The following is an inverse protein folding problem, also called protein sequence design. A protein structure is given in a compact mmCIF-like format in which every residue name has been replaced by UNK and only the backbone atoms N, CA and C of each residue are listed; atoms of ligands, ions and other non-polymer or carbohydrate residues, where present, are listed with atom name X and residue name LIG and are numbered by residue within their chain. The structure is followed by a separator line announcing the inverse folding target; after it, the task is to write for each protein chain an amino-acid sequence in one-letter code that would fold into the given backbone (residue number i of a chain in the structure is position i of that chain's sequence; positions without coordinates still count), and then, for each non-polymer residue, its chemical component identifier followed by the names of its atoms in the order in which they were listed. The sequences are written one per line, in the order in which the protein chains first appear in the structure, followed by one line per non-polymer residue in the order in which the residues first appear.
data_IF_743318066557
#
_entry.id   IF_743318066557
#
_cell.length_a   1.000
_cell.length_b   1.000
_cell.length_c   1.000
_cell.angle_alpha   90.00
_cell.angle_beta   90.00
_cell.angle_gamma   90.00
#
_symmetry.space_group_name_H-M   'P 1'
#
loop_
_entity.id
_entity.type
_entity.pdbx_description
1 polymer ?
#
# COMPACT_ATOMS: atom_id res chain seq x y z
N UNK A 1 0.82 13.67 -5.08
CA UNK A 1 1.47 12.58 -5.60
C UNK A 1 1.06 11.41 -4.27
N UNK A 2 2.04 12.00 -3.07
CA UNK A 2 1.32 10.98 -2.25
C UNK A 2 0.07 10.60 -1.72
N UNK A 3 -1.13 11.04 -1.90
CA UNK A 3 -2.32 10.36 -1.76
C UNK A 3 -2.96 10.10 -2.91
N UNK A 4 -1.81 10.05 -4.48
CA UNK A 4 -2.20 8.78 -5.32
C UNK A 4 -1.72 7.87 -4.97
N UNK A 5 -0.43 7.39 -4.68
CA UNK A 5 0.62 6.50 -4.28
C UNK A 5 0.03 5.37 -3.12
N UNK A 6 -0.85 6.83 -2.04
CA UNK A 6 -1.71 5.68 -1.03
C UNK A 6 -2.97 5.29 -1.40
N UNK A 7 -3.34 5.79 -2.23
CA UNK A 7 -4.49 5.24 -3.25
C UNK A 7 -4.64 3.83 -3.96
N UNK A 8 -3.37 3.86 -4.60
CA UNK A 8 -2.64 2.83 -5.66
C UNK A 8 -2.76 1.62 -4.73
N UNK A 9 -1.25 2.09 -3.60
CA UNK A 9 -1.22 1.00 -2.35
C UNK A 9 -2.35 0.05 -1.34
N UNK A 10 -2.98 0.92 -1.38
CA UNK A 10 -4.37 0.28 -0.40
C UNK A 10 -5.53 -0.53 -1.71
N UNK A 11 -5.26 -0.04 -3.03
CA UNK A 11 -6.40 -0.70 -3.74
C UNK A 11 -5.44 -1.82 -3.97
N UNK A 12 -4.28 -1.68 -4.43
CA UNK A 12 -3.35 -3.04 -4.99
C UNK A 12 -3.12 -4.27 -3.65
N UNK A 13 -3.46 -3.30 -2.21
CA UNK A 13 -3.34 -4.51 -1.08
C UNK A 13 -4.89 -5.24 -1.40
N UNK A 14 -6.09 -4.49 -1.79
CA UNK A 14 -7.48 -5.33 -1.61
C UNK A 14 -7.38 -6.60 -2.29
N UNK A 15 -6.46 -6.17 -3.84
CA UNK A 15 -6.81 -6.96 -4.86
C UNK A 15 -6.65 -8.50 -4.22
N UNK A 16 -5.02 -8.84 -3.42
CA UNK A 16 -5.00 -10.21 -3.13
C UNK A 16 -5.77 -10.27 -2.02
N UNK A 17 -6.37 -9.56 -1.13
CA UNK A 17 -7.43 -10.32 -0.12
C UNK A 17 -8.84 -10.47 -0.80
N UNK A 18 -8.78 -9.91 -2.22
CA UNK A 18 -10.11 -10.61 -2.60
C UNK A 18 -9.85 -12.04 -3.60
N UNK A 19 -8.61 -12.40 -3.99
CA UNK A 19 -8.03 -13.32 -4.36
C UNK A 19 -8.59 -14.47 -2.90
N UNK A 20 -7.91 -14.13 -1.58
CA UNK A 20 -7.97 -14.93 -0.71
C UNK A 20 -9.46 -15.29 -0.37
N UNK A 21 -10.49 -14.35 -0.32
CA UNK A 21 -11.74 -14.75 -0.45
C UNK A 21 -12.48 -15.18 -1.58
N UNK A 22 -11.86 -15.21 -2.64
CA UNK A 22 -12.38 -16.27 -3.54
C UNK A 22 -11.83 -17.99 -3.62
N UNK A 23 -10.72 -17.87 -2.46
CA UNK A 23 -10.30 -19.51 -2.22
C UNK A 23 -10.76 -19.94 -1.15
N UNK A 24 -11.60 -19.10 -0.02
CA UNK A 24 -12.44 -19.07 1.00
C UNK A 24 -13.98 -19.61 -0.03
N UNK A 25 -14.74 -19.03 -0.59
CA UNK A 25 -15.77 -19.14 -1.01
C UNK A 25 -15.75 -20.95 -2.24
N UNK A 26 -14.31 -21.18 -2.67
CA UNK A 26 -13.78 -22.24 -3.20
C UNK A 26 -14.47 -23.00 -2.56
N UNK A 27 -14.01 -23.67 -1.30
CA UNK A 27 -13.38 -24.27 -0.56
C UNK A 27 -12.33 -25.04 0.01
N UNK A 28 -11.65 -24.54 -0.75
CA UNK A 28 -9.94 -25.06 -1.15
C UNK A 28 -9.10 -24.38 -0.05
N UNK A 29 -9.68 -23.28 0.69
CA UNK A 29 -8.71 -23.07 2.49
C UNK A 29 -8.11 -23.80 3.14
N UNK A 30 -8.52 -25.22 3.42
CA UNK A 30 -7.89 -26.32 4.49
C UNK A 30 -7.03 -27.21 3.31
N UNK A 31 -6.76 -27.10 1.74
CA UNK A 31 -5.89 -27.80 1.20
C UNK A 31 -4.28 -26.85 1.32
N UNK A 32 -3.48 -27.87 0.98
CA UNK A 32 -2.03 -27.44 1.30
C UNK A 32 -1.67 -26.10 0.11
N UNK A 33 -2.42 -26.55 -1.12
CA UNK A 33 -2.07 -25.79 -2.45
C UNK A 33 -2.72 -24.19 -2.08
N UNK A 34 -4.07 -24.31 -1.18
CA UNK A 34 -4.92 -23.33 -1.41
C UNK A 34 -4.81 -22.03 0.03
N UNK A 35 -3.91 -22.84 1.00
CA UNK A 35 -3.45 -22.41 1.97
C UNK A 35 -1.84 -21.83 1.67
N UNK A 36 -0.97 -22.11 0.83
CA UNK A 36 0.03 -21.97 0.14
C UNK A 36 -0.10 -20.26 -0.57
N UNK A 37 -1.06 -20.23 -1.21
CA UNK A 37 -1.22 -19.48 -2.33
C UNK A 37 -1.85 -18.64 -1.14
N UNK A 38 -2.53 -18.53 -0.78
CA UNK A 38 -3.34 -17.61 0.58
C UNK A 38 -2.35 -16.90 0.92
N UNK A 39 -0.99 -17.84 1.85
CA UNK A 39 0.00 -17.22 2.40
C UNK A 39 0.53 -15.77 1.98
N UNK A 40 0.73 -16.37 0.62
CA UNK A 40 1.99 -15.37 -0.77
C UNK A 40 0.92 -14.07 -0.85
N UNK A 41 -0.85 -14.58 -1.34
CA UNK A 41 -1.42 -13.60 -1.18
C UNK A 41 -1.71 -12.77 -0.06
N UNK A 42 -1.01 -12.76 0.94
CA UNK A 42 -1.44 -12.72 1.91
C UNK A 42 -0.26 -11.43 2.80
N UNK A 43 0.88 -11.68 2.05
CA UNK A 43 2.02 -11.16 2.00
C UNK A 43 1.94 -10.24 1.28
N UNK A 44 1.49 -10.62 0.49
CA UNK A 44 1.46 -9.25 -0.82
C UNK A 44 0.77 -8.01 -0.33
N UNK A 45 -0.52 -8.57 0.04
CA UNK A 45 -1.52 -7.10 0.58
C UNK A 45 -0.22 -6.98 1.96
N UNK A 46 0.02 -7.78 2.57
CA UNK A 46 0.43 -7.05 4.02
C UNK A 46 1.94 -5.98 3.37
N UNK A 47 2.62 -6.30 2.48
CA UNK A 47 3.66 -5.41 2.02
C UNK A 47 2.95 -3.63 1.29
N UNK A 48 1.84 -4.23 0.82
CA UNK A 48 1.04 -2.78 0.13
C UNK A 48 0.65 -2.50 1.38
N UNK A 49 -0.18 -2.82 2.37
CA UNK A 49 -0.59 -1.79 3.35
C UNK A 49 0.67 -1.72 4.48
N UNK A 50 1.76 -1.94 4.32
CA UNK A 50 2.37 -1.51 5.24
C UNK A 50 3.31 -0.65 4.27
N UNK A 51 3.23 -0.03 3.45
CA UNK A 51 3.77 0.66 2.23
C UNK A 51 2.43 2.18 2.46
N UNK A 52 1.34 2.06 2.67
CA UNK A 52 0.50 2.56 2.90
C UNK A 52 0.60 3.17 4.13
N UNK A 53 0.59 2.63 4.93
CA UNK A 53 1.17 2.48 6.44
C UNK A 53 1.76 3.99 6.83
N UNK A 54 3.41 3.50 6.40
CA UNK A 54 4.49 4.08 6.41
C UNK A 54 4.28 5.44 5.64
N UNK A 55 3.37 5.34 4.47
CA UNK A 55 3.45 6.74 3.92
C UNK A 55 2.16 7.58 4.34
N UNK A 56 1.47 7.23 4.71
CA UNK A 56 0.06 8.22 6.38
C UNK A 56 1.57 8.41 7.54
N UNK A 57 2.16 7.59 7.53
CA UNK A 57 3.59 7.77 9.31
C UNK A 57 3.93 9.01 8.94
N UNK A 58 4.88 8.94 7.32
CA UNK A 58 5.31 9.82 7.01
C UNK A 58 4.64 11.38 7.55
N UNK A 59 3.20 11.57 7.33
CA UNK A 59 2.53 12.93 7.52
C UNK A 59 3.23 13.91 8.79
N UNK A 60 3.62 12.73 9.28
CA UNK A 60 4.32 13.42 10.76
C UNK A 60 5.58 14.21 10.05
N UNK A 61 6.24 14.10 9.33
CA UNK A 61 7.36 14.78 8.34
C UNK A 61 6.81 16.28 8.45
N UNK A 62 6.80 17.32 9.38
CA UNK A 62 6.69 18.69 8.85
C UNK A 62 7.38 19.21 7.93
N UNK A 63 6.49 20.20 7.00
CA UNK A 63 6.98 20.51 5.74
C UNK A 63 8.37 21.05 6.28
N UNK A 64 9.93 19.94 6.01
CA UNK A 64 11.08 20.89 6.15
C UNK A 64 11.66 22.08 4.96
N UNK A 65 11.46 22.70 5.70
CA UNK A 65 11.77 24.28 5.51
C UNK A 65 11.35 24.67 3.97
N UNK A 66 10.32 25.31 3.44
CA UNK A 66 10.02 26.09 2.18
C UNK A 66 11.48 26.57 2.38
N UNK A 67 11.70 26.15 0.57
CA UNK A 67 12.38 26.63 -0.22
C UNK A 67 11.80 28.17 -0.27
N UNK A 68 12.62 29.01 0.22
CA UNK A 68 13.03 30.77 -0.15
C UNK A 68 13.11 30.85 -1.73
N UNK A 69 11.87 30.66 -2.53
CA UNK A 69 11.92 31.02 -3.98
C UNK A 69 12.19 32.63 -3.10
N UNK A 70 13.13 32.85 -3.19
CA UNK A 70 13.84 34.70 -3.24
C UNK A 70 13.44 35.08 -4.32
N UNK A 71 12.54 35.32 -4.66
CA UNK A 71 12.05 36.15 -6.05
C UNK A 71 12.65 37.72 -5.24
N UNK A 72 14.45 37.81 -6.00
CA UNK A 72 14.81 39.13 -6.59
C UNK A 72 16.33 38.57 -7.44
N UNK A 73 16.48 39.75 -7.97
CA UNK A 73 18.12 39.76 -9.14
C UNK A 73 18.44 39.29 -10.27
N UNK A 74 17.01 39.46 -10.83
CA UNK A 74 17.18 39.21 -12.57
C UNK A 74 17.02 40.73 -13.02
N UNK A 75 17.45 41.40 -13.49
CA UNK A 75 17.49 43.00 -14.28
C UNK A 75 16.84 43.70 -13.51
#
# INVERSE_FOLDING_TARGET
MLAVMLLISIVLGLIPLAGIAWIAVSGTLTTVDGLFESLIMLSLSAVFFLNAFWELRGQNKPPGPGKPGSSSDQS
#
